data_IF_610112664417
#
_entry.id   IF_610112664417
#
_cell.length_a   1.000
_cell.length_b   1.000
_cell.length_c   1.000
_cell.angle_alpha   90.00
_cell.angle_beta   90.00
_cell.angle_gamma   90.00
#
_symmetry.space_group_name_H-M   'P 1'
#
loop_
_entity.id
_entity.type
_entity.pdbx_description
1 polymer ?
#
# COMPACT_ATOMS: atom_id res chain seq x y z
N UNK A 1 -8.97 -0.54 19.05
CA UNK A 1 -8.23 -1.53 18.81
C UNK A 1 -9.05 -1.77 17.60
N UNK A 2 -8.47 -0.71 16.82
CA UNK A 2 -9.25 -1.49 15.47
C UNK A 2 -8.18 -1.22 13.58
N UNK A 3 -7.08 -1.47 14.11
CA UNK A 3 -6.02 -1.16 13.31
C UNK A 3 -6.19 -1.70 11.65
N UNK A 4 -6.55 -2.79 11.49
CA UNK A 4 -7.13 -4.03 10.68
C UNK A 4 -8.67 -3.70 10.39
N UNK A 5 -9.75 -2.94 10.97
CA UNK A 5 -11.22 -2.52 10.79
C UNK A 5 -11.36 -1.89 9.55
N UNK A 6 -10.42 -2.35 8.55
CA UNK A 6 -10.33 -1.40 7.47
C UNK A 6 -10.86 -2.35 5.98
N UNK A 7 -11.61 -2.69 5.53
CA UNK A 7 -12.09 -3.51 4.37
C UNK A 7 -10.81 -3.14 3.35
N UNK A 8 -10.07 -1.87 2.95
CA UNK A 8 -9.02 -1.38 2.41
C UNK A 8 -7.24 -2.68 2.60
N UNK A 9 -7.18 -2.07 4.32
CA UNK A 9 -5.43 -2.45 4.61
C UNK A 9 -5.82 -4.19 4.77
N UNK A 10 -6.61 -4.72 5.18
CA UNK A 10 -6.46 -6.17 4.43
C UNK A 10 -6.48 -6.18 3.27
N UNK A 11 -7.20 -5.84 1.63
CA UNK A 11 -6.66 -6.29 0.63
C UNK A 11 -5.21 -5.43 0.44
N UNK A 12 -4.62 -4.46 0.88
CA UNK A 12 -3.18 -4.15 0.67
C UNK A 12 -2.22 -4.70 1.32
N UNK A 13 -2.74 -5.07 2.78
CA UNK A 13 -1.29 -6.37 3.00
C UNK A 13 -1.36 -7.48 2.31
N UNK A 14 -2.69 -8.18 1.94
CA UNK A 14 -2.75 -9.48 1.00
C UNK A 14 -2.23 -9.31 -0.25
N UNK A 15 -2.01 -8.09 -0.90
CA UNK A 15 -1.40 -7.91 -2.02
C UNK A 15 -0.14 -7.89 -2.14
N UNK A 16 0.86 -7.13 -1.40
CA UNK A 16 2.05 -6.92 -0.44
C UNK A 16 2.56 -8.13 -0.14
N UNK A 17 1.39 -9.00 0.62
CA UNK A 17 2.16 -10.28 0.95
C UNK A 17 2.14 -11.58 -0.38
N UNK A 18 1.04 -11.21 -1.34
CA UNK A 18 0.99 -11.99 -2.54
C UNK A 18 2.09 -12.12 -3.22
N UNK A 19 2.43 -10.91 -3.81
CA UNK A 19 3.45 -10.49 -5.01
C UNK A 19 4.84 -9.38 -4.43
N UNK A 20 4.50 -9.66 -3.28
CA UNK A 20 5.53 -8.65 -2.45
C UNK A 20 5.19 -7.06 -2.89
N UNK A 21 6.67 -6.46 -3.04
CA UNK A 21 7.29 -5.47 -3.78
C UNK A 21 6.30 -4.75 -4.54
N UNK A 22 5.38 -3.74 -3.99
CA UNK A 22 4.25 -3.27 -5.17
C UNK A 22 4.21 -1.69 -5.21
N UNK A 23 4.17 -0.81 -6.54
CA UNK A 23 3.91 0.55 -6.52
C UNK A 23 2.74 0.36 -6.02
N UNK A 24 2.69 2.42 -5.77
CA UNK A 24 0.98 2.73 -5.61
C UNK A 24 0.02 2.53 -6.62
N UNK A 25 0.77 2.43 -7.88
CA UNK A 25 -0.81 2.42 -9.03
C UNK A 25 -0.84 0.74 -9.00
N UNK A 26 0.43 0.17 -8.71
CA UNK A 26 -0.18 -1.46 -8.85
C UNK A 26 -1.01 -1.76 -7.64
N UNK A 27 -0.74 -1.18 -6.54
CA UNK A 27 -1.55 -1.48 -5.73
C UNK A 27 -3.37 -0.48 -5.53
N UNK A 28 -3.42 -0.06 -6.25
CA UNK A 28 -4.65 0.67 -6.74
C UNK A 28 -5.36 -0.25 -7.86
N UNK A 29 -4.79 -0.94 -8.93
CA UNK A 29 -5.07 -1.79 -9.28
C UNK A 29 -6.03 -3.21 -9.17
N UNK A 30 -4.77 -3.27 -7.80
CA UNK A 30 -4.97 -4.89 -7.32
C UNK A 30 -6.27 -4.52 -6.35
N UNK A 31 -6.06 -3.93 -5.64
CA UNK A 31 -7.06 -3.29 -5.10
C UNK A 31 -8.59 -2.25 -5.78
N UNK A 32 -9.33 -3.31 -6.39
CA UNK A 32 -10.24 -2.69 -7.20
C UNK A 32 -11.85 -1.98 -6.16
N UNK A 33 -11.82 -0.59 -6.84
CA UNK A 33 -12.57 -0.19 -6.10
C UNK A 33 -12.15 1.22 -5.03
N UNK A 34 -10.92 0.95 -4.59
CA UNK A 34 -10.13 2.02 -3.35
C UNK A 34 -9.91 3.16 -4.50
N UNK A 35 -10.16 4.61 -3.97
CA UNK A 35 -10.10 5.89 -4.56
C UNK A 35 -8.57 6.51 -3.97
N UNK A 36 -7.73 6.73 -4.76
CA UNK A 36 -6.32 7.20 -4.56
C UNK A 36 -6.02 8.06 -3.25
N UNK A 37 -7.39 8.75 -2.90
CA UNK A 37 -7.17 9.00 -1.69
C UNK A 37 -7.14 8.59 -0.54
N UNK A 38 -8.07 7.26 -0.90
CA UNK A 38 -8.43 6.65 0.31
C UNK A 38 -7.22 5.11 0.45
N UNK A 39 -6.64 4.91 -0.53
CA UNK A 39 -5.36 4.07 -0.24
C UNK A 39 -4.06 5.00 -0.07
N UNK A 40 -4.01 6.51 0.07
CA UNK A 40 -3.06 6.67 0.45
C UNK A 40 -3.32 7.14 1.61
N UNK A 41 -4.14 7.53 2.46
CA UNK A 41 -4.63 7.32 3.43
C UNK A 41 -4.43 5.91 4.45
N UNK A 42 -5.09 4.78 3.90
CA UNK A 42 -4.63 3.86 4.44
C UNK A 42 -2.74 2.67 4.30
N UNK A 43 -2.25 3.37 3.27
CA UNK A 43 -0.72 3.48 3.40
C UNK A 43 -0.30 3.84 4.21
N UNK A 44 -0.48 5.26 4.38
CA UNK A 44 0.11 6.10 5.52
C UNK A 44 -0.29 5.89 6.86
N UNK A 45 -1.54 4.68 7.20
CA UNK A 45 -1.70 4.31 8.39
C UNK A 45 -1.11 3.30 9.14
N UNK A 46 -1.22 2.56 7.46
CA UNK A 46 -0.47 0.81 7.76
C UNK A 46 1.23 1.53 7.55
N UNK A 47 1.78 2.23 7.11
CA UNK A 47 3.30 2.81 7.35
C UNK A 47 3.41 2.74 8.80
N UNK A 48 2.63 4.09 9.08
CA UNK A 48 2.89 4.56 10.54
C UNK A 48 2.90 3.40 11.38
N UNK A 49 2.02 2.38 11.07
CA UNK A 49 1.88 0.89 12.23
C UNK A 49 2.74 0.34 11.97
N UNK A 50 4.13 0.42 10.88
CA UNK A 50 4.92 -0.40 10.80
C UNK A 50 4.50 -1.59 9.71
N UNK A 51 3.70 -1.68 9.57
CA UNK A 51 3.13 -2.99 8.80
C UNK A 51 3.15 -3.11 7.15
N UNK A 52 3.36 -1.61 6.83
CA UNK A 52 4.36 -1.48 5.49
C UNK A 52 5.50 -0.50 5.44
N UNK A 53 6.56 -0.87 4.48
CA UNK A 53 7.30 0.05 4.01
C UNK A 53 7.44 0.62 3.16
N UNK A 54 7.19 1.85 2.98
CA UNK A 54 7.85 2.32 2.05
C UNK A 54 9.41 3.05 1.54
N UNK A 55 9.65 2.56 0.09
CA UNK A 55 10.82 2.79 -0.09
C UNK A 55 11.08 3.46 -1.02
N UNK A 56 11.31 4.36 -1.54
CA UNK A 56 12.18 5.19 -2.59
C UNK A 56 13.16 4.55 -3.23
N UNK A 57 12.82 3.70 -4.14
CA UNK A 57 14.42 3.58 -5.45
C UNK A 57 14.66 4.73 -6.53
N UNK A 58 15.99 5.10 -6.07
CA UNK A 58 16.46 5.70 -7.07
C UNK A 58 16.45 5.22 -8.46
N UNK A 59 15.75 5.38 -9.45
CA UNK A 59 15.49 4.65 -10.62
C UNK A 59 14.86 6.09 -11.55
N UNK A 60 15.59 6.03 -12.60
CA UNK A 60 14.96 7.05 -13.55
C UNK A 60 14.04 7.00 -14.36
N UNK A 61 12.62 7.59 -14.33
CA UNK A 61 12.53 8.08 -13.13
C UNK A 61 12.44 7.56 -11.74
N UNK A 62 11.89 8.26 -10.36
CA UNK A 62 12.06 8.14 -9.43
C UNK A 62 10.47 6.93 -9.07
N UNK A 63 10.92 5.86 -8.64
CA UNK A 63 9.89 5.01 -8.20
C UNK A 63 9.60 4.87 -7.16
N UNK A 64 8.42 4.30 -6.16
CA UNK A 64 8.05 4.36 -4.59
C UNK A 64 7.47 3.21 -4.68
N UNK A 65 7.82 1.92 -3.96
CA UNK A 65 7.59 0.43 -3.31
C UNK A 65 6.86 0.21 -2.72
N UNK A 66 6.44 -0.18 -2.15
CA UNK A 66 5.48 -0.33 -0.74
C UNK A 66 5.68 -1.98 -0.24
N UNK A 67 6.08 -2.48 0.59
CA UNK A 67 6.25 -3.77 0.58
C UNK A 67 6.12 -4.19 2.40
#
# INVERSE_FOLDING_TARGET
MEILSGKWKIQILAALMFKGNMRFMDLMRMVNGIGAKMLSKELHDLEANQLVKRTVLPTKPITVDYA
#
